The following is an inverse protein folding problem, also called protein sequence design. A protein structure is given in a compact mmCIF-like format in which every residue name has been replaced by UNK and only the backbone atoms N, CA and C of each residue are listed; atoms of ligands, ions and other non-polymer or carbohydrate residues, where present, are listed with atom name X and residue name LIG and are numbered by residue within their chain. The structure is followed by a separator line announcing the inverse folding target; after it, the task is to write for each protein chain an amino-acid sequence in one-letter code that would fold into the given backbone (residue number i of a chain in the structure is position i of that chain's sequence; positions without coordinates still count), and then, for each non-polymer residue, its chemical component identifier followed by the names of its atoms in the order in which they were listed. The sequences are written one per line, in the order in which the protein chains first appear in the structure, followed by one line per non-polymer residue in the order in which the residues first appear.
data_IF_507001451489
#
_entry.id   IF_507001451489
#
_cell.length_a   1.000
_cell.length_b   1.000
_cell.length_c   1.000
_cell.angle_alpha   90.00
_cell.angle_beta   90.00
_cell.angle_gamma   90.00
#
_symmetry.space_group_name_H-M   'P 1'
#
loop_
_entity.id
_entity.type
_entity.pdbx_description
1 polymer ?
#
# COMPACT_ATOMS: atom_id res chain seq x y z
N UNK A 1 -32.22 65.08 55.61
CA UNK A 1 -31.55 64.29 54.26
C UNK A 1 -30.54 63.69 54.03
N UNK A 2 -30.81 62.69 55.21
CA UNK A 2 -29.22 61.88 55.39
C UNK A 2 -29.74 60.26 55.25
N UNK A 3 -31.29 59.91 55.04
CA UNK A 3 -31.68 58.27 54.72
C UNK A 3 -31.96 57.75 53.51
N UNK A 4 -32.16 58.28 52.39
CA UNK A 4 -32.09 58.03 51.26
C UNK A 4 -31.23 57.56 50.64
N UNK A 5 -29.90 58.10 50.83
CA UNK A 5 -28.48 57.35 50.20
C UNK A 5 -28.28 56.43 50.91
N UNK A 6 -28.33 56.28 51.96
CA UNK A 6 -28.44 54.60 52.54
C UNK A 6 -29.01 53.34 52.30
N UNK A 7 -30.26 53.80 52.05
CA UNK A 7 -31.09 52.71 51.54
C UNK A 7 -31.28 52.20 50.08
N UNK A 8 -30.41 53.09 49.37
CA UNK A 8 -30.12 53.33 47.95
C UNK A 8 -28.46 52.30 47.93
N UNK A 9 -27.77 52.66 48.66
CA UNK A 9 -26.30 51.64 48.51
C UNK A 9 -26.67 50.14 49.23
N UNK A 10 -27.59 50.49 50.21
CA UNK A 10 -28.25 48.75 50.67
C UNK A 10 -28.87 47.82 49.61
N UNK A 11 -29.69 48.74 48.06
CA UNK A 11 -30.15 47.98 47.66
C UNK A 11 -28.50 47.47 46.32
N UNK A 12 -28.22 48.57 46.04
CA UNK A 12 -26.98 47.98 45.12
C UNK A 12 -26.29 47.09 45.78
N UNK A 13 -25.58 47.15 47.08
CA UNK A 13 -24.78 46.31 47.64
C UNK A 13 -26.03 44.63 47.48
N UNK A 14 -26.87 44.49 47.61
CA UNK A 14 -27.78 43.53 47.85
C UNK A 14 -27.79 43.24 45.98
N UNK A 15 -27.97 43.93 45.01
CA UNK A 15 -28.55 42.93 43.65
C UNK A 15 -26.62 42.89 43.29
N UNK A 16 -25.58 43.30 43.58
CA UNK A 16 -24.15 43.02 43.79
C UNK A 16 -24.30 41.10 43.90
N UNK A 17 -24.61 41.50 45.16
CA UNK A 17 -24.39 40.35 46.12
C UNK A 17 -25.00 39.02 45.19
N UNK A 18 -26.54 39.39 44.67
CA UNK A 18 -27.32 38.39 43.90
C UNK A 18 -26.97 38.09 42.50
N UNK A 19 -26.13 39.17 42.31
CA UNK A 19 -25.33 38.75 40.75
C UNK A 19 -24.56 37.99 40.96
N UNK A 20 -23.49 37.84 42.54
CA UNK A 20 -22.25 37.38 42.72
C UNK A 20 -22.79 35.91 42.57
N UNK A 21 -23.94 35.83 43.89
CA UNK A 21 -24.51 34.33 43.86
C UNK A 21 -24.82 33.74 42.60
N UNK A 22 -25.38 34.54 41.51
CA UNK A 22 -25.84 33.28 40.51
C UNK A 22 -24.73 33.48 39.50
N UNK A 23 -23.42 34.09 39.33
CA UNK A 23 -22.65 33.68 39.03
C UNK A 23 -21.99 32.09 39.63
N UNK A 24 -21.85 32.76 40.80
CA UNK A 24 -20.88 31.29 41.72
C UNK A 24 -21.83 30.13 41.40
N UNK A 25 -23.54 30.03 41.45
CA UNK A 25 -23.88 28.87 40.74
C UNK A 25 -24.35 28.22 39.43
N UNK A 26 -23.13 29.19 38.26
CA UNK A 26 -23.20 29.29 36.97
C UNK A 26 -21.75 27.98 36.83
N UNK A 27 -20.35 28.50 38.04
CA UNK A 27 -19.21 27.61 38.06
C UNK A 27 -19.55 26.42 38.25
N UNK A 28 -20.01 25.69 39.24
CA UNK A 28 -20.72 24.79 39.82
C UNK A 28 -21.57 23.70 38.92
N UNK A 29 -21.97 23.85 38.31
CA UNK A 29 -22.79 23.25 36.97
C UNK A 29 -21.62 23.19 35.90
N UNK A 30 -20.51 22.89 35.40
CA UNK A 30 -19.59 22.11 34.87
C UNK A 30 -19.21 20.64 35.80
N UNK A 31 -20.15 20.28 35.33
CA UNK A 31 -20.28 18.42 35.01
C UNK A 31 -18.97 18.61 33.85
N UNK A 32 -18.16 18.13 34.83
CA UNK A 32 -17.19 17.58 33.19
C UNK A 32 -17.46 16.43 32.83
N UNK A 33 -18.14 16.56 32.33
CA UNK A 33 -18.37 14.71 31.46
C UNK A 33 -16.84 14.48 31.21
N UNK A 34 -16.00 14.13 32.59
CA UNK A 34 -15.15 12.92 32.39
C UNK A 34 -15.93 12.24 31.54
N UNK A 35 -15.35 11.86 30.06
CA UNK A 35 -15.87 11.12 29.45
C UNK A 35 -14.59 9.93 30.07
N UNK A 36 -15.57 8.74 30.89
CA UNK A 36 -15.21 7.52 31.28
C UNK A 36 -14.77 6.74 29.58
N UNK A 37 -13.71 6.80 29.69
CA UNK A 37 -13.13 6.11 28.60
C UNK A 37 -13.46 4.37 29.67
N UNK A 38 -14.53 4.18 28.98
CA UNK A 38 -15.51 2.87 28.89
C UNK A 38 -14.04 1.71 29.22
N UNK A 39 -13.41 1.32 30.08
CA UNK A 39 -12.40 0.58 29.79
C UNK A 39 -13.55 -0.76 29.71
N UNK A 40 -13.52 -1.20 28.10
CA UNK A 40 -14.59 -2.17 27.85
C UNK A 40 -13.49 -3.37 28.82
N UNK A 41 -14.43 -3.97 29.91
CA UNK A 41 -13.69 -4.91 30.60
C UNK A 41 -14.02 -5.96 29.30
N UNK A 42 -12.50 -6.32 29.23
CA UNK A 42 -12.17 -7.11 28.15
C UNK A 42 -12.32 -8.44 28.89
N UNK A 43 -13.75 -8.92 28.87
CA UNK A 43 -14.28 -10.24 29.63
C UNK A 43 -13.37 -10.86 28.70
N UNK A 44 -12.13 -11.75 29.08
CA UNK A 44 -11.05 -12.21 28.30
C UNK A 44 -11.74 -13.88 27.47
N UNK A 45 -11.93 -13.37 26.57
CA UNK A 45 -12.68 -14.39 25.25
C UNK A 45 -10.97 -14.54 25.05
N UNK A 46 -10.55 -15.66 25.37
CA UNK A 46 -9.44 -16.58 24.88
C UNK A 46 -9.98 -17.00 23.15
N UNK A 47 -9.18 -16.03 22.30
CA UNK A 47 -9.17 -15.52 21.05
C UNK A 47 -7.78 -16.85 20.39
N UNK A 48 -8.39 -17.98 20.12
CA UNK A 48 -7.40 -19.08 19.55
C UNK A 48 -6.83 -18.45 17.92
N UNK A 49 -5.85 -18.23 17.81
CA UNK A 49 -5.30 -17.73 16.74
C UNK A 49 -5.43 -19.10 15.60
N UNK A 50 -6.52 -19.37 14.98
CA UNK A 50 -6.48 -20.63 14.92
C UNK A 50 -5.98 -19.94 13.10
N UNK A 51 -5.19 -20.94 12.24
CA UNK A 51 -4.63 -21.22 10.85
C UNK A 51 -3.75 -21.75 10.74
N UNK A 52 -3.72 -23.05 10.11
CA UNK A 52 -2.61 -23.31 8.98
C UNK A 52 -1.95 -22.63 8.55
N UNK A 53 -1.04 -22.28 8.46
CA UNK A 53 -0.02 -21.30 7.10
C UNK A 53 -0.29 -22.98 6.00
N UNK A 54 -1.29 -21.78 5.02
CA UNK A 54 -1.39 -21.96 3.67
C UNK A 54 -0.38 -21.72 2.72
N UNK A 55 0.26 -22.39 2.09
CA UNK A 55 1.20 -21.90 0.82
C UNK A 55 0.36 -22.39 -0.36
N UNK A 56 0.34 -21.41 -1.12
CA UNK A 56 -0.31 -21.32 -2.96
C UNK A 56 0.74 -21.59 -3.36
N UNK A 57 1.51 -22.37 -4.35
CA UNK A 57 2.32 -22.95 -5.13
C UNK A 57 1.37 -22.79 -6.50
N UNK A 58 1.99 -21.42 -7.51
CA UNK A 58 1.32 -21.45 -8.88
C UNK A 58 2.47 -22.16 -9.80
N UNK A 59 2.06 -22.98 -10.19
CA UNK A 59 3.01 -23.31 -11.56
C UNK A 59 2.16 -22.88 -13.03
N UNK A 60 2.88 -22.05 -13.87
CA UNK A 60 2.85 -21.95 -15.05
C UNK A 60 3.60 -22.86 -15.91
N UNK A 61 3.10 -22.87 -17.27
CA UNK A 61 3.87 -23.37 -18.08
C UNK A 61 4.74 -23.05 -18.89
N UNK A 62 5.31 -21.48 -18.72
CA UNK A 62 5.68 -20.49 -19.13
C UNK A 62 6.27 -19.60 -17.89
N UNK A 63 6.85 -18.51 -18.65
CA UNK A 63 6.65 -17.00 -17.95
C UNK A 63 5.80 -16.00 -19.06
N UNK A 64 5.41 -15.53 -18.15
CA UNK A 64 4.41 -14.03 -18.50
C UNK A 64 5.05 -12.59 -18.55
N UNK A 65 4.88 -12.19 -19.78
CA UNK A 65 5.27 -10.97 -19.96
C UNK A 65 4.04 -10.06 -19.33
N UNK A 66 4.83 -9.77 -17.77
CA UNK A 66 4.20 -8.77 -17.11
C UNK A 66 4.12 -6.64 -17.62
N UNK A 67 4.69 -6.70 -18.36
CA UNK A 67 5.51 -5.15 -18.53
C UNK A 67 6.67 -5.38 -19.52
N UNK A 68 7.13 -4.18 -19.65
CA UNK A 68 8.79 -3.76 -20.21
C UNK A 68 8.69 -2.57 -19.53
N UNK A 69 10.32 -2.44 -19.30
CA UNK A 69 11.00 -1.38 -18.61
C UNK A 69 12.29 -1.16 -19.61
N UNK A 70 12.41 0.29 -19.55
CA UNK A 70 13.75 0.33 -20.31
C UNK A 70 15.01 0.02 -19.14
N UNK A 71 16.03 -0.63 -20.02
CA UNK A 71 17.48 -1.20 -19.13
C UNK A 71 18.26 0.56 -19.36
N UNK A 72 18.75 0.56 -18.11
CA UNK A 72 20.25 2.12 -18.18
C UNK A 72 20.96 1.26 -18.13
N UNK A 73 22.08 1.60 -19.76
CA UNK A 73 23.60 0.78 -19.68
C UNK A 73 23.96 1.81 -19.60
N UNK A 74 25.71 1.61 -19.99
CA UNK A 74 26.62 2.63 -20.39
C UNK A 74 26.19 3.77 -21.42
N UNK A 75 25.52 3.02 -22.16
CA UNK A 75 25.26 4.00 -23.03
C UNK A 75 24.37 4.53 -23.65
N UNK A 76 23.43 4.81 -22.09
CA UNK A 76 22.32 4.98 -21.86
C UNK A 76 20.98 3.98 -21.43
N UNK A 77 19.29 4.56 -21.93
CA UNK A 77 18.34 3.71 -21.85
C UNK A 77 18.19 3.46 -22.84
N UNK A 78 17.96 1.76 -22.91
CA UNK A 78 17.97 0.79 -24.01
C UNK A 78 16.62 -0.26 -23.46
N UNK A 79 15.72 0.23 -24.94
CA UNK A 79 14.47 -0.47 -25.01
C UNK A 79 14.85 -1.95 -25.52
N UNK A 80 15.13 -3.39 -24.67
CA UNK A 80 15.40 -4.24 -24.78
C UNK A 80 14.52 -5.09 -25.79
N UNK A 81 13.35 -4.89 -25.43
CA UNK A 81 11.96 -5.31 -26.18
C UNK A 81 11.25 -4.69 -27.04
N UNK A 82 11.26 -3.36 -27.50
CA UNK A 82 10.94 -2.21 -28.78
C UNK A 82 10.78 -3.54 -29.63
N UNK A 83 11.91 -4.36 -30.60
CA UNK A 83 11.94 -4.74 -31.91
C UNK A 83 10.96 -6.25 -31.74
N UNK A 84 10.88 -6.93 -30.27
CA UNK A 84 10.64 -8.19 -30.11
C UNK A 84 9.44 -8.54 -30.21
N UNK A 85 8.44 -8.09 -30.89
CA UNK A 85 7.21 -8.60 -31.19
C UNK A 85 6.35 -9.29 -29.69
N UNK A 86 7.00 -9.16 -28.91
CA UNK A 86 6.42 -9.13 -27.10
C UNK A 86 5.24 -7.99 -26.91
N UNK A 87 4.25 -8.64 -26.44
CA UNK A 87 3.25 -8.05 -25.44
C UNK A 87 2.71 -8.18 -24.17
N UNK A 88 2.29 -7.19 -23.49
CA UNK A 88 1.76 -7.45 -21.74
C UNK A 88 0.97 -8.90 -22.15
N UNK A 89 0.86 -9.78 -21.61
CA UNK A 89 0.22 -10.95 -21.24
C UNK A 89 0.53 -12.52 -22.16
N UNK A 90 1.74 -12.01 -23.10
CA UNK A 90 2.50 -13.25 -24.00
C UNK A 90 2.89 -14.30 -22.58
N UNK A 91 3.21 -15.68 -22.78
CA UNK A 91 3.70 -16.61 -22.25
C UNK A 91 5.11 -17.11 -23.24
N UNK A 92 5.95 -17.18 -22.54
CA UNK A 92 7.30 -17.56 -23.02
C UNK A 92 7.60 -18.87 -22.30
N UNK A 93 7.53 -19.84 -23.57
CA UNK A 93 7.28 -21.55 -23.52
C UNK A 93 9.14 -21.82 -23.32
N UNK A 94 9.37 -21.57 -24.63
CA UNK A 94 11.01 -21.55 -24.90
C UNK A 94 11.77 -20.56 -25.62
N UNK A 95 13.32 -20.90 -25.20
CA UNK A 95 14.24 -19.96 -25.50
C UNK A 95 14.82 -20.50 -26.42
N UNK A 96 15.63 -20.29 -27.59
CA UNK A 96 16.68 -21.31 -28.28
C UNK A 96 16.02 -22.80 -28.16
N UNK A 97 14.82 -22.90 -28.50
CA UNK A 97 14.36 -24.20 -28.49
C UNK A 97 14.15 -25.19 -26.84
N UNK A 98 15.23 -24.75 -26.11
CA UNK A 98 14.97 -24.84 -24.61
C UNK A 98 13.59 -24.24 -23.89
N UNK A 99 13.19 -25.46 -23.41
CA UNK A 99 11.47 -25.17 -22.48
C UNK A 99 12.07 -24.36 -21.14
N UNK A 100 11.18 -23.31 -20.80
CA UNK A 100 11.01 -22.06 -19.76
C UNK A 100 10.30 -22.07 -18.98
N UNK A 101 10.34 -22.57 -17.99
CA UNK A 101 9.02 -22.44 -16.64
C UNK A 101 9.20 -21.81 -15.72
N UNK A 102 10.51 -21.47 -15.10
CA UNK A 102 11.02 -20.68 -14.15
C UNK A 102 12.13 -19.35 -14.68
N UNK A 103 11.55 -18.35 -13.88
CA UNK A 103 12.59 -16.89 -13.73
C UNK A 103 14.02 -17.23 -13.95
N UNK A 104 14.15 -18.11 -12.94
CA UNK A 104 15.73 -19.00 -13.10
C UNK A 104 16.47 -19.36 -14.37
N UNK A 105 15.61 -20.41 -14.51
CA UNK A 105 15.82 -21.20 -16.23
C UNK A 105 16.00 -20.00 -17.39
N UNK A 106 15.29 -18.72 -17.30
CA UNK A 106 15.52 -17.74 -18.82
C UNK A 106 16.83 -17.27 -18.10
N UNK A 107 16.97 -16.83 -17.15
CA UNK A 107 17.97 -16.16 -16.43
C UNK A 107 19.27 -17.01 -16.66
N UNK A 108 19.35 -18.05 -16.36
CA UNK A 108 20.55 -19.30 -16.60
C UNK A 108 20.90 -19.47 -18.55
N UNK A 109 19.70 -19.04 -18.95
CA UNK A 109 20.14 -19.44 -20.57
C UNK A 109 20.36 -18.45 -21.09
N UNK A 110 19.98 -17.07 -20.54
CA UNK A 110 19.62 -15.80 -21.29
C UNK A 110 21.45 -15.21 -21.06
N UNK A 111 21.91 -15.87 -19.46
CA UNK A 111 23.39 -15.66 -19.40
C UNK A 111 24.41 -16.39 -19.98
N UNK A 112 24.43 -17.47 -20.75
CA UNK A 112 25.24 -18.23 -20.92
C UNK A 112 25.65 -17.15 -22.15
N UNK A 113 27.29 -17.93 -22.09
CA UNK A 113 28.36 -17.18 -22.68
C UNK A 113 27.91 -17.24 -24.80
N UNK A 114 27.62 -18.35 -24.64
CA UNK A 114 26.94 -18.41 -26.23
C UNK A 114 26.17 -17.62 -26.78
N UNK A 115 25.19 -17.26 -25.93
CA UNK A 115 23.75 -16.05 -26.40
C UNK A 115 24.67 -15.10 -26.30
N UNK A 116 25.44 -14.45 -25.58
CA UNK A 116 25.99 -12.72 -24.74
C UNK A 116 26.46 -11.85 -26.38
N UNK A 117 25.02 -10.89 -26.22
CA UNK A 117 25.06 -10.01 -27.32
C UNK A 117 24.31 -10.51 -28.61
N UNK A 118 23.72 -11.95 -28.55
CA UNK A 118 23.54 -12.06 -29.98
C UNK A 118 21.47 -11.73 -29.50
N UNK A 119 20.83 -11.91 -30.79
CA UNK A 119 19.29 -12.24 -30.87
C UNK A 119 19.07 -13.50 -30.36
N UNK A 120 18.14 -13.90 -29.57
CA UNK A 120 17.41 -15.48 -28.73
C UNK A 120 15.95 -15.07 -29.52
N UNK A 121 16.01 -15.90 -29.98
CA UNK A 121 14.58 -16.98 -30.20
C UNK A 121 14.00 -17.14 -29.40
N UNK A 122 12.68 -16.80 -29.41
CA UNK A 122 11.79 -17.41 -28.00
C UNK A 122 10.38 -18.22 -28.70
N UNK A 123 9.90 -19.03 -28.27
CA UNK A 123 8.44 -19.47 -29.05
C UNK A 123 7.52 -19.10 -27.22
N UNK A 124 6.51 -18.18 -27.53
CA UNK A 124 5.74 -17.74 -27.08
C UNK A 124 4.36 -17.88 -27.49
N UNK A 125 3.22 -17.69 -25.87
CA UNK A 125 1.83 -18.67 -26.34
C UNK A 125 1.20 -16.90 -26.57
N UNK A 126 0.56 -16.77 -27.24
CA UNK A 126 -0.60 -15.42 -27.17
C UNK A 126 -2.02 -16.18 -27.06
N UNK A 127 -2.48 -15.77 -25.78
CA UNK A 127 -3.85 -16.94 -25.55
C UNK A 127 -3.58 -18.03 -25.86
N UNK A 128 -4.07 -18.87 -26.68
CA UNK A 128 -3.91 -20.14 -27.88
C UNK A 128 -2.79 -20.04 -28.65
N UNK A 129 -2.34 -19.29 -29.38
CA UNK A 129 -1.80 -18.99 -30.41
C UNK A 129 -0.19 -19.42 -30.41
N UNK A 130 0.71 -20.00 -31.11
CA UNK A 130 1.69 -20.00 -30.68
C UNK A 130 2.76 -18.74 -31.84
N UNK A 131 2.89 -18.32 -31.24
CA UNK A 131 4.00 -17.53 -32.18
C UNK A 131 5.46 -17.63 -31.71
N UNK A 132 6.44 -16.65 -33.09
CA UNK A 132 8.05 -16.23 -32.19
C UNK A 132 7.92 -14.90 -32.01
N UNK A 133 8.95 -15.16 -30.95
CA UNK A 133 9.54 -13.77 -31.19
C UNK A 133 11.06 -13.55 -30.66
N UNK A 134 11.37 -12.72 -31.13
CA UNK A 134 13.07 -12.32 -30.69
C UNK A 134 13.15 -11.41 -29.69
N UNK A 135 14.74 -11.05 -28.87
CA UNK A 135 14.92 -10.84 -27.98
C UNK A 135 16.53 -10.39 -28.17
N UNK A 136 16.79 -9.06 -27.98
CA UNK A 136 18.53 -8.84 -27.86
C UNK A 136 18.96 -8.60 -26.57
N UNK A 137 18.94 -9.28 -25.43
CA UNK A 137 19.95 -8.80 -24.34
C UNK A 137 20.81 -7.79 -23.83
N UNK A 138 20.10 -7.01 -23.23
CA UNK A 138 21.74 -5.78 -23.10
C UNK A 138 22.31 -6.16 -22.18
N UNK A 139 23.39 -5.80 -23.00
CA UNK A 139 25.43 -5.83 -21.59
C UNK A 139 25.17 -4.97 -20.87
N UNK A 140 25.63 -5.69 -19.60
CA UNK A 140 26.04 -4.55 -18.81
C UNK A 140 28.01 -4.73 -19.00
#
# INVERSE_FOLDING_TARGET
MRRSSFLFMRKKILYCLLMFAILASAVTNQSVLYAEAATAKVTGQTVYVGGTPIGIKLQSEGLVVIGRNDVLTENGLVNTIENSKLSKGDMIVEVEGNPVRTAQEFTELVNRAEYKGKELKMTVMRGKKKMEATIKPALD
#
